data_IF_472956784739
#
_entry.id   IF_472956784739
#
_cell.length_a   1.000
_cell.length_b   1.000
_cell.length_c   1.000
_cell.angle_alpha   90.00
_cell.angle_beta   90.00
_cell.angle_gamma   90.00
#
_symmetry.space_group_name_H-M   'P 1'
#
loop_
_entity.id
_entity.type
_entity.pdbx_description
1 polymer ?
#
# COMPACT_ATOMS: atom_id res chain seq x y z
N UNK A 1 18.79 20.20 -2.06
CA UNK A 1 17.87 20.56 -2.15
C UNK A 1 17.04 20.31 -0.66
N UNK A 2 16.95 20.68 0.36
CA UNK A 2 16.72 20.13 1.67
C UNK A 2 14.77 20.02 1.51
N UNK A 3 14.99 18.64 1.70
CA UNK A 3 13.68 18.35 1.48
C UNK A 3 12.85 18.88 3.01
N UNK A 4 11.41 19.27 2.86
CA UNK A 4 10.40 19.88 3.48
C UNK A 4 9.77 19.04 4.60
N UNK A 5 10.73 18.42 5.35
CA UNK A 5 10.67 18.06 6.30
C UNK A 5 11.46 18.62 7.39
N UNK A 6 10.87 20.16 7.44
CA UNK A 6 11.27 20.94 8.11
C UNK A 6 10.51 21.23 9.20
N UNK A 7 10.75 20.88 10.20
CA UNK A 7 10.23 21.90 11.84
C UNK A 7 9.10 20.66 12.54
N UNK A 8 8.65 19.70 12.55
CA UNK A 8 7.77 18.83 13.68
C UNK A 8 8.85 17.41 13.87
N UNK A 9 8.60 17.20 15.37
CA UNK A 9 9.10 15.95 15.88
C UNK A 9 8.70 15.07 14.61
N UNK A 10 9.33 13.82 14.22
CA UNK A 10 8.78 12.93 13.80
C UNK A 10 7.48 12.15 14.30
N UNK A 11 7.16 12.39 15.77
CA UNK A 11 6.42 11.72 16.07
C UNK A 11 4.76 12.11 15.79
N UNK A 12 4.77 13.76 15.86
CA UNK A 12 3.64 13.98 15.29
C UNK A 12 3.14 13.94 13.76
N UNK A 13 4.43 13.29 12.99
CA UNK A 13 3.95 13.11 11.61
C UNK A 13 3.17 11.84 11.66
N UNK A 14 4.05 10.92 12.12
CA UNK A 14 3.05 9.63 12.47
C UNK A 14 2.05 9.43 13.05
N UNK A 15 1.84 10.37 14.13
CA UNK A 15 0.48 10.56 14.50
C UNK A 15 -0.64 10.82 14.19
N UNK A 16 -0.54 11.96 13.09
CA UNK A 16 -1.38 13.08 12.58
C UNK A 16 -2.26 12.16 11.61
N UNK A 17 -0.93 11.90 10.58
CA UNK A 17 -1.41 10.63 9.28
C UNK A 17 -1.43 9.25 9.88
N UNK A 18 -1.08 8.53 10.66
CA UNK A 18 -1.39 7.74 11.30
C UNK A 18 -2.59 7.41 11.82
N UNK A 19 -3.17 8.49 12.45
CA UNK A 19 -4.72 8.65 12.93
C UNK A 19 -6.13 8.93 11.46
N UNK A 20 -5.36 9.27 10.75
CA UNK A 20 -6.05 9.33 9.24
C UNK A 20 -5.86 8.28 8.39
N UNK A 21 -4.70 7.31 8.62
CA UNK A 21 -4.64 6.40 7.99
C UNK A 21 -5.05 4.73 8.54
N UNK A 22 -5.29 4.73 9.68
CA UNK A 22 -5.22 3.26 10.56
C UNK A 22 -6.90 2.74 10.39
N UNK A 23 -6.39 1.26 9.59
CA UNK A 23 -7.94 0.48 9.58
C UNK A 23 -6.93 -0.74 10.58
N UNK A 24 -8.03 -1.28 11.62
CA UNK A 24 -7.51 -2.00 13.02
C UNK A 24 -7.06 -3.27 12.02
N UNK A 25 -5.87 -3.51 12.63
CA UNK A 25 -5.42 -5.25 12.64
C UNK A 25 -4.10 -5.07 12.32
N UNK A 26 -2.73 -5.17 13.53
CA UNK A 26 -2.25 -6.20 13.67
C UNK A 26 -1.40 -6.22 14.65
N UNK A 27 -0.39 -6.88 15.91
CA UNK A 27 0.42 -6.45 17.00
C UNK A 27 1.71 -6.22 16.90
N UNK A 28 2.10 -5.69 15.80
CA UNK A 28 3.58 -5.35 15.76
C UNK A 28 3.84 -4.17 14.59
N UNK A 29 4.51 -3.02 15.35
CA UNK A 29 4.34 -1.92 14.36
C UNK A 29 4.50 -1.64 13.28
N UNK A 30 3.59 -1.88 12.38
CA UNK A 30 2.83 -2.00 10.82
C UNK A 30 1.73 -0.79 11.03
N UNK A 31 2.67 0.04 10.14
CA UNK A 31 1.51 1.76 9.15
C UNK A 31 1.24 1.27 8.16
N UNK A 32 -0.55 0.81 8.36
CA UNK A 32 -1.05 1.12 7.43
C UNK A 32 -1.49 1.82 6.60
N UNK A 33 -1.05 2.37 5.06
CA UNK A 33 -1.42 3.45 5.02
C UNK A 33 -2.03 3.68 3.40
N UNK A 34 -2.98 4.16 3.14
CA UNK A 34 -3.65 4.41 1.73
C UNK A 34 -2.86 5.16 0.87
N UNK A 35 -2.75 4.33 -0.13
CA UNK A 35 -2.27 5.28 -1.84
C UNK A 35 -3.41 5.74 -2.42
N UNK A 36 -3.34 7.01 -2.44
CA UNK A 36 -3.96 7.87 -4.09
C UNK A 36 -2.45 8.10 -5.23
N UNK A 37 -3.07 8.03 -6.37
CA UNK A 37 -1.94 8.30 -7.28
C UNK A 37 -2.73 9.16 -8.17
N UNK A 38 -2.22 10.70 -8.72
CA UNK A 38 -2.66 11.72 -9.63
C UNK A 38 -2.02 10.96 -10.96
N UNK A 39 -3.29 11.06 -11.88
CA UNK A 39 -2.79 11.14 -13.27
C UNK A 39 -1.71 11.39 -13.98
N UNK A 40 -0.90 11.45 -14.58
CA UNK A 40 0.21 11.31 -15.65
C UNK A 40 -0.25 12.05 -16.61
N UNK A 41 -1.36 12.07 -17.06
CA UNK A 41 -2.26 13.07 -18.06
C UNK A 41 -3.09 14.25 -17.51
N UNK A 42 -2.76 15.28 -17.30
CA UNK A 42 -3.79 16.25 -16.88
C UNK A 42 -4.00 17.61 -18.26
N UNK A 43 -4.83 17.26 -19.07
CA UNK A 43 -5.45 18.55 -20.06
C UNK A 43 -4.30 19.38 -20.34
N UNK A 44 -3.16 18.75 -21.36
CA UNK A 44 -2.73 19.69 -22.23
C UNK A 44 -1.46 20.28 -21.60
N UNK A 45 -0.69 19.79 -20.91
CA UNK A 45 0.43 20.58 -20.15
C UNK A 45 1.30 19.30 -20.25
N UNK A 46 2.68 19.20 -21.03
CA UNK A 46 3.63 18.71 -20.82
C UNK A 46 4.71 17.99 -19.54
N UNK A 47 4.60 17.15 -19.00
CA UNK A 47 5.74 16.45 -18.34
C UNK A 47 5.32 16.56 -16.91
N UNK A 48 5.33 14.85 -16.60
CA UNK A 48 5.33 14.00 -15.20
C UNK A 48 4.26 14.98 -14.32
N UNK A 49 3.61 13.65 -13.42
CA UNK A 49 3.92 13.71 -12.41
C UNK A 49 3.07 12.46 -11.82
N UNK A 50 4.06 11.07 -12.14
CA UNK A 50 4.30 9.76 -11.42
C UNK A 50 4.44 9.84 -9.79
N UNK A 51 3.56 10.37 -9.51
CA UNK A 51 3.56 11.10 -8.06
C UNK A 51 2.57 10.76 -7.28
N UNK A 52 3.00 9.59 -6.14
CA UNK A 52 2.23 8.40 -5.36
C UNK A 52 2.09 9.22 -3.94
N UNK A 53 0.76 10.17 -3.99
CA UNK A 53 0.37 10.21 -2.29
C UNK A 53 -0.07 9.54 -1.61
N UNK A 54 0.19 9.96 -0.27
CA UNK A 54 -0.14 8.97 0.55
C UNK A 54 -1.80 9.64 1.32
N UNK A 55 -2.23 9.13 1.00
CA UNK A 55 -4.02 9.94 1.11
C UNK A 55 -5.51 8.79 1.23
N UNK A 56 -6.21 8.90 2.11
CA UNK A 56 -7.26 7.91 2.01
C UNK A 56 -8.45 8.01 1.15
N UNK A 57 -8.61 9.66 1.47
CA UNK A 57 -10.12 9.20 0.52
C UNK A 57 -9.79 9.80 -0.99
N UNK A 58 -10.80 9.52 -1.60
CA UNK A 58 -10.36 9.68 -3.26
C UNK A 58 -10.43 11.47 -3.35
N UNK A 59 -11.23 12.21 -2.68
CA UNK A 59 -11.22 13.60 -2.86
C UNK A 59 -10.57 14.27 -1.37
N UNK A 60 -10.25 15.75 -1.41
CA UNK A 60 -9.57 16.46 -0.12
C UNK A 60 -10.16 16.84 0.84
N UNK A 61 -11.19 17.17 0.34
CA UNK A 61 -11.99 18.05 1.14
C UNK A 61 -12.25 17.51 2.54
N UNK A 62 -12.20 16.42 2.72
CA UNK A 62 -12.38 16.21 4.24
C UNK A 62 -11.36 16.57 5.31
N UNK A 63 -10.02 16.31 4.75
CA UNK A 63 -8.95 16.35 6.19
C UNK A 63 -8.03 17.79 5.84
N UNK A 64 -8.10 18.48 4.57
CA UNK A 64 -7.33 19.02 3.78
C UNK A 64 -8.16 20.64 3.54
N UNK A 65 -7.06 21.75 3.22
CA UNK A 65 -7.74 22.84 2.70
C UNK A 65 -8.18 23.06 1.09
N UNK A 66 -7.82 21.57 0.49
CA UNK A 66 -8.25 21.45 -0.81
C UNK A 66 -9.31 20.95 -0.91
N UNK A 67 -10.39 20.62 -2.27
CA UNK A 67 -10.84 20.22 -2.85
C UNK A 67 -11.15 19.20 -4.04
N UNK A 68 -12.42 18.00 -4.17
CA UNK A 68 -12.45 17.87 -5.39
C UNK A 68 -11.63 16.81 -5.49
N UNK A 69 -11.80 15.73 -6.47
CA UNK A 69 -11.02 14.52 -7.05
C UNK A 69 -9.60 14.41 -6.53
N UNK A 70 -8.97 13.92 -6.07
CA UNK A 70 -7.33 14.24 -6.17
C UNK A 70 -7.19 13.63 -8.03
N UNK A 71 -7.51 12.12 -8.28
CA UNK A 71 -7.25 11.48 -9.62
C UNK A 71 -7.95 13.42 -10.73
N UNK A 72 -8.35 13.70 -10.40
CA UNK A 72 -8.72 14.78 -11.40
C UNK A 72 -8.06 16.02 -11.33
N UNK A 73 -7.12 16.36 -10.78
CA UNK A 73 -5.98 17.41 -10.48
C UNK A 73 -4.87 17.32 -10.57
N UNK A 74 -3.99 18.43 -11.42
CA UNK A 74 -2.13 18.29 -11.01
C UNK A 74 -2.15 18.33 -9.83
N UNK A 75 -0.43 17.82 -9.78
CA UNK A 75 0.07 18.12 -8.55
C UNK A 75 0.83 19.22 -8.47
N UNK A 76 1.51 19.78 -9.61
CA UNK A 76 2.23 21.01 -9.50
C UNK A 76 1.19 21.93 -8.97
N UNK A 77 1.27 23.17 -8.92
CA UNK A 77 0.32 24.56 -8.95
C UNK A 77 -0.44 24.18 -8.10
N UNK A 78 -0.99 23.14 -7.70
CA UNK A 78 -2.41 22.87 -6.68
C UNK A 78 -2.36 21.39 -5.82
N UNK A 79 -2.05 20.39 -5.84
CA UNK A 79 -2.11 19.07 -4.89
C UNK A 79 -0.97 19.66 -3.70
N UNK A 80 0.63 20.09 -3.99
CA UNK A 80 1.79 20.76 -3.69
C UNK A 80 1.58 21.90 -2.66
N UNK A 81 0.35 22.74 -2.66
CA UNK A 81 -0.11 23.66 -2.06
C UNK A 81 -0.83 23.26 -0.91
N UNK A 82 -2.06 22.21 -1.03
CA UNK A 82 -2.41 21.72 -0.29
C UNK A 82 -2.22 21.03 1.17
N UNK A 83 -2.95 21.60 2.40
CA UNK A 83 -2.33 21.64 3.99
C UNK A 83 -3.63 20.82 4.87
N UNK A 84 -2.92 20.26 5.57
CA UNK A 84 -3.90 19.60 6.76
C UNK A 84 -5.16 20.46 7.30
N UNK A 85 -5.98 20.76 7.31
CA UNK A 85 -7.18 21.51 8.42
C UNK A 85 -6.57 21.12 10.17
N UNK A 86 -6.29 20.24 10.15
CA UNK A 86 -5.83 20.14 11.48
C UNK A 86 -4.41 20.37 12.14
N UNK A 87 -4.32 21.32 13.27
CA UNK A 87 -2.99 21.47 13.62
C UNK A 87 -1.98 20.04 14.27
N UNK A 88 -1.18 20.31 14.30
CA UNK A 88 -0.27 21.15 13.15
C UNK A 88 -0.55 20.86 11.65
N UNK A 89 -0.33 22.04 10.83
CA UNK A 89 -0.69 22.27 9.50
C UNK A 89 0.46 21.39 9.04
N UNK A 90 0.17 20.81 7.90
CA UNK A 90 1.37 19.46 7.25
C UNK A 90 0.73 20.09 6.00
N UNK A 91 1.75 19.72 4.89
CA UNK A 91 1.52 19.14 3.17
C UNK A 91 1.12 17.63 3.14
N UNK A 92 0.53 17.28 2.46
CA UNK A 92 0.23 15.80 1.65
C UNK A 92 1.36 14.86 1.88
N UNK A 93 1.95 14.00 2.14
CA UNK A 93 3.13 13.37 2.36
C UNK A 93 2.84 12.59 1.05
N UNK A 94 4.24 12.34 0.42
CA UNK A 94 4.52 11.41 -0.88
C UNK A 94 5.37 10.16 -0.78
N UNK A 95 4.66 9.64 -1.23
CA UNK A 95 5.22 7.63 -1.03
C UNK A 95 6.31 8.09 -1.09
N UNK A 96 7.53 8.66 -1.91
CA UNK A 96 8.76 8.77 -1.76
C UNK A 96 9.41 9.58 -0.93
N UNK A 97 8.67 10.32 0.26
CA UNK A 97 9.17 10.43 1.73
C UNK A 97 9.00 9.71 2.63
N UNK A 98 7.82 8.73 2.35
CA UNK A 98 7.78 7.74 3.79
C UNK A 98 8.94 6.83 3.03
N UNK A 99 8.93 6.25 2.15
CA UNK A 99 10.12 5.13 1.71
C UNK A 99 11.78 5.86 2.16
N UNK A 100 11.74 6.88 1.84
CA UNK A 100 12.78 7.82 2.47
C UNK A 100 12.97 7.54 4.07
N UNK A 101 11.98 8.21 4.75
CA UNK A 101 11.63 7.40 6.39
C UNK A 101 11.93 5.69 6.82
N UNK A 102 11.39 5.35 5.76
CA UNK A 102 11.33 3.74 6.50
C UNK A 102 13.24 3.03 5.97
N UNK A 103 13.56 3.78 5.25
CA UNK A 103 15.01 3.23 4.67
C UNK A 103 16.56 4.32 5.76
N UNK A 104 15.73 5.02 6.08
CA UNK A 104 16.41 5.47 7.92
C UNK A 104 16.71 4.19 8.82
N UNK A 105 17.91 4.08 9.39
CA UNK A 105 18.85 2.90 10.26
C UNK A 105 17.98 2.91 11.25
N UNK A 106 17.31 4.05 11.91
CA UNK A 106 16.06 3.88 12.69
C UNK A 106 14.75 3.16 12.60
N UNK A 107 14.36 3.33 11.27
CA UNK A 107 13.13 2.62 11.05
C UNK A 107 12.92 1.73 10.21
N UNK A 108 14.47 0.81 9.78
CA UNK A 108 14.12 -0.53 9.44
C UNK A 108 13.61 -1.84 9.87
N UNK A 109 13.07 -1.69 10.96
CA UNK A 109 12.26 -2.87 11.56
C UNK A 109 10.87 -1.97 11.23
N UNK A 110 10.03 -1.16 11.02
CA UNK A 110 9.17 -1.26 10.52
C UNK A 110 8.42 -1.63 9.35
N UNK A 111 7.23 -2.70 9.18
CA UNK A 111 6.79 -2.90 8.11
C UNK A 111 5.18 -2.13 7.62
N UNK A 112 5.62 -2.08 6.73
CA UNK A 112 4.77 -1.18 5.78
C UNK A 112 3.47 -1.80 4.79
N UNK A 113 2.19 -1.66 5.15
CA UNK A 113 0.92 -1.96 4.75
C UNK A 113 0.91 -1.19 3.58
N UNK A 114 -0.01 -1.23 2.40
CA UNK A 114 -0.12 -0.21 1.57
C UNK A 114 -1.50 -0.31 1.26
N UNK A 115 -2.42 0.31 1.12
CA UNK A 115 -4.09 0.07 0.85
C UNK A 115 -3.93 0.53 -0.77
N UNK A 116 -4.17 -0.80 -1.52
CA UNK A 116 -4.77 -0.48 -2.94
C UNK A 116 -5.69 -0.73 -3.19
N UNK A 117 -6.64 0.66 -3.19
CA UNK A 117 -7.91 0.57 -3.05
C UNK A 117 -8.72 0.11 -4.70
N UNK A 118 -9.64 0.20 -4.88
CA UNK A 118 -10.52 0.33 -5.87
C UNK A 118 -10.27 1.36 -7.57
N UNK A 119 -10.03 2.41 -6.51
CA UNK A 119 -9.75 3.91 -7.25
C UNK A 119 -8.47 4.08 -7.63
N UNK A 120 -7.38 3.06 -7.78
CA UNK A 120 -6.29 3.32 -8.04
C UNK A 120 -6.00 2.71 -9.65
N UNK A 121 -5.54 2.97 -10.77
CA UNK A 121 -4.96 2.76 -11.91
C UNK A 121 -3.54 1.74 -11.34
N UNK A 122 -4.03 0.34 -11.72
CA UNK A 122 -2.34 -0.24 -10.82
C UNK A 122 -1.45 -0.54 -12.04
N UNK A 123 -1.89 -0.50 -12.80
CA UNK A 123 -1.06 -0.44 -14.41
C UNK A 123 -0.08 0.84 -14.35
N UNK A 124 -0.59 2.53 -13.94
CA UNK A 124 0.32 3.53 -13.26
C UNK A 124 0.61 3.32 -11.38
N UNK A 125 0.21 2.65 -10.68
CA UNK A 125 0.85 3.04 -9.67
C UNK A 125 1.69 2.05 -9.36
N UNK A 126 1.62 1.12 -9.36
CA UNK A 126 2.72 -0.21 -9.23
C UNK A 126 4.13 0.03 -9.85
N UNK A 127 4.02 0.59 -11.45
CA UNK A 127 5.10 0.95 -12.17
C UNK A 127 5.63 2.44 -11.11
N UNK A 128 5.30 3.09 -10.62
CA UNK A 128 5.72 4.09 -9.70
C UNK A 128 6.54 3.89 -8.69
N UNK A 129 5.30 3.12 -7.84
CA UNK A 129 6.35 2.70 -6.70
C UNK A 129 7.02 1.72 -6.63
N UNK A 130 7.89 0.88 -7.90
CA UNK A 130 9.05 0.06 -8.63
C UNK A 130 10.09 1.37 -8.57
N UNK A 131 9.51 2.43 -9.15
CA UNK A 131 10.40 3.28 -9.63
C UNK A 131 10.93 3.70 -8.34
N UNK A 132 10.16 3.92 -7.11
CA UNK A 132 10.76 5.06 -5.77
C UNK A 132 11.55 3.59 -5.36
N UNK A 133 11.21 2.41 -5.15
CA UNK A 133 11.85 1.87 -4.23
C UNK A 133 12.76 1.22 -4.72
N UNK A 134 13.21 0.74 -6.31
CA UNK A 134 14.15 0.15 -6.60
C UNK A 134 15.02 1.82 -7.06
N UNK A 135 14.76 2.82 -6.24
CA UNK A 135 16.26 4.02 -6.07
C UNK A 135 17.00 3.49 -5.15
N UNK A 136 16.93 2.69 -3.97
CA UNK A 136 17.25 2.02 -2.59
C UNK A 136 18.44 1.43 -2.83
N UNK A 137 19.66 1.10 -2.66
CA UNK A 137 20.72 -0.04 -2.08
C UNK A 137 19.97 -0.81 -1.89
N UNK A 138 19.75 -2.04 -2.05
CA UNK A 138 19.57 -3.17 -1.29
C UNK A 138 18.03 -3.03 -0.78
N UNK A 139 17.18 -2.42 -1.57
CA UNK A 139 15.73 -2.46 -1.37
C UNK A 139 14.80 -4.07 -1.40
N UNK A 140 15.70 -5.16 -2.69
CA UNK A 140 15.31 -6.21 -2.39
C UNK A 140 14.95 -6.85 -1.01
N UNK A 141 15.96 -6.77 -0.45
CA UNK A 141 16.27 -7.60 0.91
C UNK A 141 15.69 -6.80 2.34
N UNK A 142 16.06 -5.57 1.91
CA UNK A 142 16.24 -4.35 2.69
C UNK A 142 14.78 -3.72 2.97
N UNK A 143 14.09 -3.44 2.29
CA UNK A 143 13.01 -2.63 1.41
C UNK A 143 11.48 -4.06 1.20
N UNK A 144 12.14 -4.44 0.24
CA UNK A 144 10.70 -5.22 -0.24
C UNK A 144 9.92 -6.38 0.64
N UNK A 145 10.56 -6.99 1.56
CA UNK A 145 10.53 -8.02 1.80
C UNK A 145 9.30 -6.94 3.59
N UNK A 146 9.33 -5.94 3.42
CA UNK A 146 8.86 -5.23 4.73
C UNK A 146 7.68 -4.60 4.15
N UNK A 147 7.42 -4.23 2.97
CA UNK A 147 5.95 -4.06 2.26
C UNK A 147 5.40 -4.75 1.63
N UNK A 148 3.99 -4.60 2.55
CA UNK A 148 2.94 -5.13 2.07
C UNK A 148 2.11 -4.49 1.38
N UNK A 149 1.33 -5.48 -0.03
CA UNK A 149 0.68 -4.75 -1.19
C UNK A 149 -0.82 -5.38 -0.17
N UNK A 150 -2.11 -4.42 0.38
CA UNK A 150 -3.16 -4.76 0.19
C UNK A 150 -4.03 -4.40 -0.95
N UNK A 151 -5.04 -5.21 -1.33
CA UNK A 151 -5.20 -5.26 -2.38
C UNK A 151 -6.90 -5.43 -2.45
N UNK A 152 -7.38 -4.49 -2.47
CA UNK A 152 -8.91 -4.50 -2.52
C UNK A 152 -9.83 -5.13 -3.64
N UNK A 153 -8.90 -5.65 -4.97
CA UNK A 153 -9.78 -6.08 -5.82
C UNK A 153 -8.46 -6.74 -6.70
N UNK A 154 -9.62 -7.93 -7.48
CA UNK A 154 -8.53 -9.18 -8.15
C UNK A 154 -7.96 -8.25 -9.17
N UNK A 155 -8.40 -7.29 -9.85
CA UNK A 155 -7.80 -6.57 -11.22
C UNK A 155 -6.18 -5.72 -10.47
N UNK A 156 -5.46 -5.95 -9.44
CA UNK A 156 -4.47 -5.92 -8.69
C UNK A 156 -3.51 -6.80 -8.55
N UNK A 157 -4.10 -7.98 -8.91
CA UNK A 157 -2.85 -9.23 -8.85
C UNK A 157 -2.13 -9.57 -10.07
N UNK A 158 -2.39 -9.34 -11.23
CA UNK A 158 -1.64 -9.41 -12.19
C UNK A 158 -0.63 -7.85 -12.07
N UNK A 159 -1.08 -7.31 -12.26
CA UNK A 159 -0.15 -5.67 -12.26
C UNK A 159 1.20 -5.59 -10.72
N UNK A 160 0.40 -6.35 -9.56
CA UNK A 160 1.32 -7.03 -8.65
C UNK A 160 2.23 -7.71 -8.67
N UNK A 161 2.51 -8.22 -9.30
CA UNK A 161 2.68 -9.91 -9.40
C UNK A 161 4.37 -9.29 -10.52
N UNK A 162 3.60 -8.36 -11.80
CA UNK A 162 4.44 -7.73 -13.04
C UNK A 162 5.47 -7.25 -11.91
N UNK A 163 4.69 -5.42 -11.48
CA UNK A 163 6.10 -4.97 -11.26
C UNK A 163 6.58 -4.71 -9.57
N UNK A 164 6.07 -5.25 -8.99
CA UNK A 164 6.70 -5.17 -7.16
C UNK A 164 6.37 -6.89 -6.86
N UNK A 165 7.27 -7.89 -7.85
CA UNK A 165 6.99 -9.30 -7.40
C UNK A 165 7.77 -9.69 -5.99
N UNK A 166 8.54 -9.00 -5.27
CA UNK A 166 9.19 -9.36 -4.08
C UNK A 166 8.34 -8.47 -2.96
N UNK A 167 7.26 -7.94 -3.31
CA UNK A 167 6.52 -7.55 -2.14
C UNK A 167 5.56 -8.68 -1.72
N UNK A 168 5.15 -8.74 -0.37
CA UNK A 168 4.56 -9.26 -0.07
C UNK A 168 2.98 -8.76 -0.61
N UNK A 169 1.60 -9.76 -0.56
CA UNK A 169 0.37 -9.21 -1.32
C UNK A 169 -0.83 -9.97 0.09
N UNK A 170 -1.25 -8.47 0.53
CA UNK A 170 -2.41 -9.27 1.15
C UNK A 170 -3.77 -9.09 0.62
N UNK A 171 -5.03 -9.99 0.59
CA UNK A 171 -6.00 -9.46 0.17
C UNK A 171 -6.77 -8.80 1.49
N UNK A 172 -7.66 -7.62 1.53
CA UNK A 172 -8.29 -6.52 2.01
C UNK A 172 -9.19 -6.62 1.39
N UNK A 173 -10.99 -7.14 2.49
CA UNK A 173 -11.90 -7.45 2.15
C UNK A 173 -12.80 -7.84 2.96
N UNK A 174 -14.06 -7.98 2.44
CA UNK A 174 -15.23 -7.98 3.25
C UNK A 174 -16.15 -9.36 2.36
N UNK A 175 -15.31 -10.21 2.02
CA UNK A 175 -15.71 -11.54 1.35
C UNK A 175 -14.99 -13.11 1.62
N UNK A 176 -15.74 -13.71 2.91
CA UNK A 176 -14.32 -14.96 1.97
C UNK A 176 -14.64 -15.93 1.23
N UNK A 177 -15.58 -15.66 0.21
CA UNK A 177 -16.16 -16.50 -1.27
C UNK A 177 -14.85 -15.76 -1.98
N UNK A 178 -15.21 -14.03 -2.33
CA UNK A 178 -14.21 -13.66 -2.49
C UNK A 178 -12.81 -14.13 -2.94
N UNK A 179 -12.46 -14.32 -1.19
CA UNK A 179 -10.82 -14.57 -1.27
C UNK A 179 -10.55 -16.16 -1.76
N UNK A 180 -11.70 -17.13 -1.00
CA UNK A 180 -11.61 -18.28 -1.92
C UNK A 180 -11.21 -18.39 -3.78
N UNK A 181 -11.77 -17.93 -4.56
CA UNK A 181 -12.13 -17.55 -5.74
C UNK A 181 -11.35 -16.96 -6.61
N UNK A 182 -10.55 -16.36 -5.72
CA UNK A 182 -9.57 -14.98 -6.98
C UNK A 182 -7.98 -14.53 -5.89
N UNK A 183 -7.84 -14.74 -4.42
CA UNK A 183 -6.81 -14.27 -3.60
C UNK A 183 -6.38 -15.86 -3.06
N UNK A 184 -7.04 -16.50 -2.53
CA UNK A 184 -6.54 -17.79 -1.73
C UNK A 184 -5.14 -18.38 -2.51
N UNK A 185 -5.08 -18.51 -3.44
CA UNK A 185 -3.87 -19.20 -3.82
C UNK A 185 -2.33 -17.67 -4.58
N UNK A 186 -3.43 -17.06 -4.40
CA UNK A 186 -2.50 -15.62 -4.49
C UNK A 186 -1.83 -14.33 -4.18
N UNK A 187 -2.25 -14.60 -2.82
CA UNK A 187 -2.17 -13.67 -1.41
C UNK A 187 -1.08 -14.18 -0.85
N UNK A 188 -0.50 -13.76 0.01
CA UNK A 188 0.30 -15.02 1.16
C UNK A 188 -0.47 -14.45 2.78
N UNK A 189 -1.35 -13.25 2.95
CA UNK A 189 -1.88 -13.41 4.20
C UNK A 189 -4.03 -12.69 3.54
N UNK A 190 -4.35 -12.58 4.47
CA UNK A 190 -5.93 -11.79 4.46
C UNK A 190 -6.31 -10.92 5.85
N UNK A 191 -6.73 -10.00 5.30
CA UNK A 191 -7.10 -8.85 6.12
C UNK A 191 -8.72 -8.62 6.29
N UNK A 192 -9.14 -9.35 7.29
CA UNK A 192 -10.79 -9.07 6.37
C UNK A 192 -11.40 -8.51 7.60
N UNK A 193 -12.77 -7.96 7.14
CA UNK A 193 -13.62 -7.30 7.74
C UNK A 193 -14.03 -8.10 9.41
N UNK A 194 -13.78 -7.74 10.50
CA UNK A 194 -13.69 -8.37 11.75
C UNK A 194 -15.03 -9.36 11.67
N UNK A 195 -16.46 -8.74 11.45
CA UNK A 195 -17.53 -9.45 11.82
C UNK A 195 -18.04 -10.28 11.26
N UNK A 196 -17.28 -10.58 9.94
CA UNK A 196 -17.31 -11.71 8.92
C UNK A 196 -16.69 -12.94 9.31
N UNK A 197 -15.89 -12.47 10.32
CA UNK A 197 -14.66 -13.83 10.84
C UNK A 197 -15.47 -14.31 12.09
N UNK A 198 -16.50 -13.64 12.57
CA UNK A 198 -17.43 -14.08 13.89
C UNK A 198 -18.48 -15.43 13.94
N UNK A 199 -18.57 -15.42 12.40
CA UNK A 199 -19.62 -16.17 12.03
C UNK A 199 -19.21 -17.62 11.77
N UNK A 200 -19.59 -19.01 11.32
CA UNK A 200 -19.41 -20.48 11.61
C UNK A 200 -18.43 -20.10 9.91
N UNK A 201 -18.80 -19.48 9.10
CA UNK A 201 -17.69 -19.66 7.79
C UNK A 201 -16.50 -18.52 8.31
N UNK A 202 -16.63 -18.00 8.87
CA UNK A 202 -15.48 -16.94 9.25
C UNK A 202 -14.15 -17.89 10.20
N UNK A 203 -14.96 -18.67 11.36
CA UNK A 203 -14.21 -19.37 12.12
C UNK A 203 -13.36 -20.90 11.63
N UNK A 204 -14.00 -20.89 10.21
CA UNK A 204 -13.95 -22.22 9.39
C UNK A 204 -12.10 -21.56 8.40
N UNK A 205 -13.02 -20.18 7.80
CA UNK A 205 -11.65 -19.65 7.32
C UNK A 205 -10.63 -19.14 8.01
N UNK A 206 -10.36 -18.63 9.40
CA UNK A 206 -9.32 -18.61 10.00
C UNK A 206 -8.87 -19.58 10.62
N UNK A 207 -9.35 -21.04 10.45
CA UNK A 207 -9.03 -22.53 10.78
C UNK A 207 -8.45 -22.96 9.64
N UNK A 208 -8.96 -22.44 8.78
CA UNK A 208 -7.99 -23.16 6.69
C UNK A 208 -6.56 -22.15 6.64
N UNK A 209 -7.05 -20.92 7.45
CA UNK A 209 -5.23 -20.09 7.19
C UNK A 209 -4.23 -20.39 8.31
N UNK A 210 -4.89 -20.63 9.26
CA UNK A 210 -3.88 -21.29 10.47
C UNK A 210 -3.12 -23.26 9.90
N UNK A 211 -3.85 -23.22 9.20
CA UNK A 211 -2.94 -24.69 8.30
C UNK A 211 -2.17 -24.53 7.75
N UNK A 212 -0.81 -24.75 8.21
CA UNK A 212 0.48 -25.22 7.12
C UNK A 212 0.04 -25.42 5.63
N UNK A 213 0.58 -24.19 5.16
CA UNK A 213 0.57 -24.50 3.45
C UNK A 213 0.93 -25.74 2.75
N UNK A 214 0.14 -26.54 2.60
CA UNK A 214 -0.04 -27.72 1.64
C UNK A 214 1.74 -27.37 0.62
N UNK A 215 2.24 -28.17 1.13
CA UNK A 215 3.63 -28.32 0.08
C UNK A 215 3.53 -29.19 -0.90
N UNK A 216 2.95 -28.30 -2.27
CA UNK A 216 2.92 -29.32 -3.60
C UNK A 216 4.14 -30.08 -3.73
N UNK A 217 3.70 -31.38 -3.24
CA UNK A 217 4.74 -32.87 -3.82
C UNK A 217 4.61 -32.65 -5.19
N UNK A 218 5.14 -31.92 -5.88
CA UNK A 218 5.23 -31.96 -7.41
C UNK A 218 6.49 -31.57 -7.76
N UNK A 219 7.56 -32.42 -7.44
CA UNK A 219 9.57 -32.56 -7.35
C UNK A 219 9.78 -33.96 -7.62
N UNK A 220 9.06 -34.95 -8.08
CA UNK A 220 9.79 -36.21 -7.77
C UNK A 220 10.34 -36.18 -9.10
N UNK A 221 11.34 -35.98 -9.95
CA UNK A 221 11.63 -36.49 -10.70
C UNK A 221 12.13 -38.34 -10.93
N UNK A 222 11.06 -38.65 -11.87
CA UNK A 222 11.41 -39.98 -11.85
C UNK A 222 12.43 -40.31 -12.93
N UNK A 223 13.74 -40.61 -13.10
CA UNK A 223 14.92 -40.68 -13.88
C UNK A 223 14.91 -41.99 -13.20
N UNK A 224 13.89 -42.88 -14.36
CA UNK A 224 14.41 -44.33 -14.40
C UNK A 224 14.74 -44.33 -15.46
N UNK A 225 16.37 -45.03 -15.56
CA UNK A 225 16.92 -45.15 -16.27
C UNK A 225 16.58 -46.75 -17.28
N UNK A 226 16.44 -46.75 -18.68
CA UNK A 226 17.76 -47.59 -19.20
C UNK A 226 17.25 -46.95 -20.78
#
# INVERSE_FOLDING_TARGET
MQSTIARLSRVQWAKQWGWQMFNLNVATAAVAIVISSVPYQFKGQHAIDGIVLMFHDPTLDRTTTGTGLIREQPWKGVIEHVRTKKHPVQPIPLFEELIALLMEEGNRHVILNIDCKMQNDPEKLFPEMSRVISQYPLWETELAPRLILGLWHPLFLRPAYKYLPLCTRYHIGESVALVRKFFWDACQGFSMCFPLLMGAEGQQFLADCARPARRSASGRSTRKGR
#
